data_IF_088921500415
#
_entry.id   IF_088921500415
#
_cell.length_a   1.000
_cell.length_b   1.000
_cell.length_c   1.000
_cell.angle_alpha   90.00
_cell.angle_beta   90.00
_cell.angle_gamma   90.00
#
_symmetry.space_group_name_H-M   'P 1'
#
loop_
_entity.id
_entity.type
_entity.pdbx_description
1 polymer ?
#
# COMPACT_ATOMS: atom_id res chain seq x y z
N UNK A 1 -27.21 -14.72 -3.51
CA UNK A 1 -25.82 -14.23 -3.23
C UNK A 1 -25.14 -13.13 -3.61
N UNK A 2 -26.23 -11.78 -2.66
CA UNK A 2 -26.06 -10.42 -3.61
C UNK A 2 -25.04 -9.94 -1.94
N UNK A 3 -25.40 -10.13 -1.03
CA UNK A 3 -24.87 -9.57 0.22
C UNK A 3 -23.42 -10.10 0.51
N UNK A 4 -23.04 -11.25 0.02
CA UNK A 4 -21.78 -11.58 0.23
C UNK A 4 -20.60 -10.77 -0.85
N UNK A 5 -21.39 -10.70 -2.11
CA UNK A 5 -20.87 -9.88 -2.99
C UNK A 5 -20.58 -8.22 -2.93
N UNK A 6 -21.74 -7.91 -1.88
CA UNK A 6 -21.32 -6.35 -1.19
C UNK A 6 -20.52 -6.19 -0.17
N UNK A 7 -20.39 -7.34 0.87
CA UNK A 7 -19.23 -7.74 1.43
C UNK A 7 -17.61 -7.89 1.07
N UNK A 8 -17.70 -8.68 0.08
CA UNK A 8 -15.80 -8.97 -0.47
C UNK A 8 -16.13 -7.70 -1.46
N UNK A 9 -16.54 -6.81 -2.43
CA UNK A 9 -16.16 -5.80 -2.57
C UNK A 9 -16.08 -4.27 -1.97
N UNK A 10 -16.60 -4.42 -0.51
CA UNK A 10 -16.40 -3.51 0.07
C UNK A 10 -15.01 -3.79 1.13
N UNK A 11 -14.61 -5.31 1.10
CA UNK A 11 -13.70 -5.35 2.23
C UNK A 11 -12.11 -5.19 1.19
N UNK A 12 -12.20 -5.00 -0.63
CA UNK A 12 -11.34 -5.48 -1.18
C UNK A 12 -11.05 -3.76 -1.79
N UNK A 13 -12.57 -2.92 -1.50
CA UNK A 13 -12.53 -1.20 -1.63
C UNK A 13 -11.30 -0.68 -0.10
N UNK A 14 -12.01 -1.50 0.94
CA UNK A 14 -11.31 -0.90 2.00
C UNK A 14 -9.50 -1.35 2.10
N UNK A 15 -8.77 -2.57 1.67
CA UNK A 15 -7.96 -2.68 1.79
C UNK A 15 -6.77 -2.59 0.74
N UNK A 16 -7.83 -1.69 -0.90
CA UNK A 16 -7.08 -1.06 -2.04
C UNK A 16 -6.85 0.56 -1.28
N UNK A 17 -7.94 1.39 -0.60
CA UNK A 17 -8.09 2.83 0.19
C UNK A 17 -6.40 2.30 1.16
N UNK A 18 -6.41 1.79 1.97
CA UNK A 18 -5.75 1.42 2.93
C UNK A 18 -3.83 1.22 2.73
N UNK A 19 -3.81 0.44 1.50
CA UNK A 19 -2.64 -0.11 0.48
C UNK A 19 -2.25 1.39 0.22
N UNK A 20 -2.78 2.05 -0.66
CA UNK A 20 -2.86 3.53 -0.97
C UNK A 20 -2.15 4.46 -0.47
N UNK A 21 -2.78 4.66 0.74
CA UNK A 21 -2.66 5.46 1.64
C UNK A 21 -1.50 5.48 2.23
N UNK A 22 -1.37 3.87 3.05
CA UNK A 22 -0.21 3.72 3.24
C UNK A 22 1.26 3.76 2.49
N UNK A 23 1.16 3.47 1.42
CA UNK A 23 2.24 3.22 0.33
C UNK A 23 2.70 4.76 0.33
N UNK A 24 1.91 5.85 -0.28
CA UNK A 24 2.04 7.39 -0.37
C UNK A 24 2.45 8.37 1.05
N UNK A 25 1.77 7.51 1.98
CA UNK A 25 2.56 7.96 3.00
C UNK A 25 3.98 7.59 3.43
N UNK A 26 4.35 6.68 3.42
CA UNK A 26 5.74 5.60 3.70
C UNK A 26 6.84 6.38 2.45
N UNK A 27 6.02 6.71 1.15
CA UNK A 27 7.10 7.64 0.23
C UNK A 27 7.46 8.84 0.62
N UNK A 28 6.51 9.40 1.13
CA UNK A 28 6.46 10.35 1.60
C UNK A 28 7.61 10.80 2.60
N UNK A 29 7.51 9.79 3.86
CA UNK A 29 8.58 9.86 4.57
C UNK A 29 9.74 9.40 4.68
N UNK A 30 9.98 8.51 3.72
CA UNK A 30 11.24 7.79 3.41
C UNK A 30 12.24 8.69 2.39
N UNK A 31 11.35 9.34 1.46
CA UNK A 31 11.70 10.34 0.70
C UNK A 31 12.70 11.57 0.84
N UNK A 32 14.17 12.06 0.78
CA UNK A 32 14.37 13.05 0.83
C UNK A 32 13.93 14.24 -0.02
N UNK A 33 13.48 15.44 0.60
CA UNK A 33 12.65 16.70 -0.34
C UNK A 33 12.99 17.42 -1.39
N UNK A 34 14.36 17.42 -1.83
CA UNK A 34 15.11 17.56 -3.19
C UNK A 34 14.46 16.07 -4.30
N UNK A 35 14.55 14.93 -3.94
CA UNK A 35 13.98 13.74 -4.72
C UNK A 35 12.20 13.97 -4.65
N UNK A 36 12.09 14.10 -3.76
CA UNK A 36 10.44 13.96 -3.68
C UNK A 36 9.71 14.08 -4.96
N UNK A 37 9.35 14.71 -5.73
CA UNK A 37 9.04 14.98 -7.00
C UNK A 37 9.10 14.24 -8.43
N UNK A 38 10.91 13.93 -8.50
CA UNK A 38 11.00 12.41 -8.63
C UNK A 38 10.68 11.20 -8.74
N UNK A 39 10.64 10.80 -7.66
CA UNK A 39 10.59 9.72 -6.68
C UNK A 39 8.96 9.07 -7.11
N UNK A 40 7.70 10.72 -6.53
CA UNK A 40 7.15 10.37 -6.48
C UNK A 40 6.42 10.21 -8.11
N UNK A 41 7.14 10.46 -9.62
CA UNK A 41 6.64 10.91 -10.59
C UNK A 41 6.99 8.77 -11.18
N UNK A 42 8.29 8.62 -10.90
CA UNK A 42 8.47 7.05 -10.62
C UNK A 42 7.32 6.55 -10.64
N UNK A 43 7.17 6.18 -9.07
CA UNK A 43 5.88 5.71 -8.91
C UNK A 43 4.84 5.45 -9.47
N UNK A 44 4.19 6.88 -9.72
CA UNK A 44 3.68 6.99 -10.68
C UNK A 44 3.11 6.20 -11.78
N UNK A 45 4.34 6.34 -12.42
CA UNK A 45 4.88 5.68 -14.15
C UNK A 45 4.69 4.56 -13.79
N UNK A 46 5.01 4.12 -12.31
CA UNK A 46 5.19 2.38 -12.29
C UNK A 46 4.02 1.77 -12.15
N UNK A 47 3.00 2.54 -11.05
CA UNK A 47 1.42 2.33 -11.00
C UNK A 47 0.76 2.44 -12.08
N UNK A 48 0.89 3.40 -12.72
CA UNK A 48 -0.08 3.32 -13.60
C UNK A 48 0.13 2.85 -14.84
N UNK A 49 1.70 2.98 -15.67
CA UNK A 49 2.23 2.40 -16.53
C UNK A 49 1.79 0.79 -16.59
N UNK A 50 2.31 -0.29 -15.31
CA UNK A 50 1.69 -1.43 -15.11
C UNK A 50 0.57 -2.01 -14.93
N UNK A 51 -1.01 -0.79 -14.67
CA UNK A 51 -1.62 -1.19 -14.62
C UNK A 51 -2.39 -1.72 -16.50
N UNK A 52 -1.96 -1.46 -17.10
CA UNK A 52 -2.51 -1.67 -18.88
C UNK A 52 -1.71 -3.29 -18.85
N UNK A 53 -0.74 -3.49 -18.51
CA UNK A 53 0.09 -4.23 -18.74
C UNK A 53 -0.99 -5.48 -17.76
N UNK A 54 -1.04 -5.64 -16.38
CA UNK A 54 -1.57 -6.33 -15.88
C UNK A 54 -3.11 -6.55 -16.63
N UNK A 55 -3.76 -5.80 -16.95
CA UNK A 55 -4.87 -5.69 -17.64
C UNK A 55 -4.54 -6.83 -19.05
N UNK A 56 -3.95 -6.85 -20.03
CA UNK A 56 -3.21 -7.51 -21.01
C UNK A 56 -3.41 -9.23 -20.10
N UNK A 57 -2.59 -9.20 -19.62
CA UNK A 57 -2.02 -10.40 -18.48
C UNK A 57 -3.20 -11.62 -18.22
N UNK A 58 -3.93 -10.63 -17.00
CA UNK A 58 -5.34 -10.61 -16.47
C UNK A 58 -6.53 -11.10 -17.63
N UNK A 59 -6.51 -10.09 -18.72
CA UNK A 59 -7.88 -10.23 -19.70
C UNK A 59 -7.67 -11.95 -20.51
N UNK A 60 -6.13 -11.72 -21.01
CA UNK A 60 -6.00 -13.04 -21.88
C UNK A 60 -6.08 -13.89 -21.13
N UNK A 61 -5.59 -14.05 -19.83
CA UNK A 61 -5.55 -15.25 -18.95
C UNK A 61 -7.32 -16.02 -18.74
N UNK A 62 -8.13 -14.57 -18.24
CA UNK A 62 -9.53 -14.93 -18.02
C UNK A 62 -10.23 -15.04 -19.54
N UNK A 63 -9.34 -15.22 -20.43
CA UNK A 63 -10.15 -15.31 -22.23
C UNK A 63 -10.13 -17.15 -21.69
N UNK A 64 -8.65 -17.43 -21.56
CA UNK A 64 -7.93 -18.77 -21.82
C UNK A 64 -8.60 -20.28 -20.71
N UNK A 65 -8.58 -19.30 -19.38
CA UNK A 65 -8.72 -20.13 -18.16
C UNK A 65 -10.23 -20.17 -17.94
N UNK A 66 -11.28 -18.94 -17.89
CA UNK A 66 -12.36 -18.32 -17.51
C UNK A 66 -11.88 -17.20 -16.54
N UNK A 67 -12.98 -16.73 -16.47
CA UNK A 67 -12.55 -15.78 -15.30
C UNK A 67 -12.67 -15.68 -13.34
N UNK A 68 -13.33 -16.68 -13.36
CA UNK A 68 -13.20 -17.29 -12.17
C UNK A 68 -12.22 -17.83 -11.28
N UNK A 69 -10.96 -18.82 -12.02
CA UNK A 69 -9.89 -19.55 -12.04
C UNK A 69 -8.75 -18.09 -12.75
N UNK A 70 -8.88 -17.53 -13.49
CA UNK A 70 -7.94 -16.40 -12.81
C UNK A 70 -7.95 -15.80 -11.82
N UNK A 71 -8.92 -15.09 -11.60
CA UNK A 71 -9.52 -14.62 -10.10
C UNK A 71 -8.53 -15.05 -9.61
N UNK A 72 -8.96 -16.74 -8.81
CA UNK A 72 -8.41 -17.21 -8.31
C UNK A 72 -6.95 -17.40 -8.04
N UNK A 73 -7.09 -17.66 -9.25
CA UNK A 73 -5.40 -17.66 -9.17
C UNK A 73 -4.36 -16.64 -9.08
N UNK A 74 -4.85 -15.03 -9.43
CA UNK A 74 -4.21 -13.58 -9.32
C UNK A 74 -4.45 -13.35 -7.62
N UNK A 75 -5.79 -14.03 -7.03
CA UNK A 75 -5.92 -13.41 -5.16
C UNK A 75 -4.49 -14.95 -4.81
N UNK A 76 -4.89 -15.70 -5.10
CA UNK A 76 -3.80 -16.42 -4.42
C UNK A 76 -2.22 -15.93 -4.75
N UNK A 77 -1.93 -15.30 -5.80
CA UNK A 77 -0.71 -15.40 -6.03
C UNK A 77 -0.42 -13.28 -5.12
N UNK A 78 -1.45 -12.85 -4.94
CA UNK A 78 -1.71 -11.42 -4.53
C UNK A 78 -1.39 -11.88 -2.91
N UNK A 79 -2.18 -13.30 -2.26
CA UNK A 79 -1.70 -13.60 -1.20
C UNK A 79 -0.57 -13.98 -0.60
N UNK A 80 0.30 -15.30 -1.62
CA UNK A 80 1.31 -15.01 -1.66
C UNK A 80 2.66 -13.60 -1.63
N UNK A 81 2.16 -13.26 -2.38
CA UNK A 81 3.01 -11.76 -2.04
C UNK A 81 2.56 -11.25 -0.65
N UNK A 82 2.04 -11.22 -0.14
CA UNK A 82 1.52 -10.73 1.18
C UNK A 82 2.14 -11.19 1.52
N UNK A 83 2.16 -12.63 1.99
CA UNK A 83 2.56 -13.77 3.08
C UNK A 83 4.18 -13.25 3.47
N UNK A 84 4.75 -13.73 1.83
CA UNK A 84 6.14 -13.02 1.34
C UNK A 84 6.38 -12.34 2.68
N UNK A 85 6.11 -10.63 2.08
CA UNK A 85 5.99 -9.31 2.94
C UNK A 85 6.34 -9.75 4.10
N UNK A 86 4.58 -10.04 4.91
CA UNK A 86 4.55 -10.02 6.34
C UNK A 86 5.74 -11.24 6.83
N UNK A 87 6.53 -12.05 5.98
CA UNK A 87 7.26 -12.61 6.57
C UNK A 87 9.08 -12.36 6.56
N UNK A 88 9.31 -11.76 5.70
CA UNK A 88 10.39 -10.67 5.42
C UNK A 88 10.42 -9.62 6.02
N UNK A 89 9.82 -9.00 6.52
CA UNK A 89 9.76 -8.03 7.54
C UNK A 89 8.60 -7.91 8.44
N UNK A 90 8.67 -8.93 9.31
CA UNK A 90 8.39 -8.99 10.64
C UNK A 90 8.15 -7.96 11.53
N UNK A 91 9.44 -7.10 11.19
CA UNK A 91 8.86 -5.88 12.16
C UNK A 91 7.67 -4.74 11.61
N UNK A 92 7.23 -5.54 10.60
CA UNK A 92 5.98 -4.52 10.56
C UNK A 92 4.41 -4.91 11.15
N UNK A 93 4.94 -6.37 11.91
CA UNK A 93 3.98 -7.16 12.98
C UNK A 93 4.20 -6.04 14.09
N UNK A 94 5.37 -5.80 14.60
CA UNK A 94 5.91 -4.78 15.78
C UNK A 94 5.66 -3.48 15.48
N UNK A 95 5.62 -2.36 14.88
CA UNK A 95 5.14 -0.96 14.60
C UNK A 95 3.74 -0.94 14.78
N UNK A 96 3.93 -1.11 16.32
CA UNK A 96 2.16 -0.69 16.87
C UNK A 96 2.42 0.21 17.13
N UNK A 97 0.98 0.63 17.17
CA UNK A 97 0.58 2.09 17.33
C UNK A 97 1.71 2.60 18.64
N UNK A 98 1.99 2.40 19.75
CA UNK A 98 2.97 2.64 20.91
C UNK A 98 3.94 2.90 20.11
N UNK A 99 4.55 3.52 19.19
CA UNK A 99 5.80 4.98 19.04
C UNK A 99 4.72 6.29 18.69
N UNK A 100 3.52 6.12 18.60
CA UNK A 100 2.79 7.03 18.56
C UNK A 100 2.12 7.95 19.22
N UNK A 101 2.43 7.14 20.96
CA UNK A 101 2.10 7.76 22.05
C UNK A 101 3.63 8.11 21.94
N UNK A 102 3.31 9.66 21.91
CA UNK A 102 4.77 10.32 22.52
C UNK A 102 4.93 10.12 24.09
N UNK A 103 5.95 9.54 24.16
CA UNK A 103 6.37 9.32 25.78
C UNK A 103 5.85 10.45 26.44
N UNK A 104 4.91 10.24 27.39
CA UNK A 104 4.57 11.19 28.44
C UNK A 104 5.46 11.61 29.33
N UNK A 105 6.44 11.31 29.58
CA UNK A 105 7.59 11.67 30.35
C UNK A 105 8.78 12.65 29.50
N UNK A 106 8.24 12.85 28.18
CA UNK A 106 9.34 13.82 27.06
C UNK A 106 8.77 15.35 28.10
N UNK A 107 9.37 15.69 29.02
CA UNK A 107 10.02 16.77 29.49
C UNK A 107 10.01 18.07 28.28
N UNK A 108 9.18 18.20 27.66
CA UNK A 108 8.99 19.18 26.22
C UNK A 108 10.00 20.11 26.26
N UNK A 109 11.51 19.88 25.35
CA UNK A 109 12.31 20.94 25.67
C UNK A 109 11.72 22.11 24.43
N UNK A 110 11.72 23.42 25.02
CA UNK A 110 10.85 24.21 24.44
C UNK A 110 10.88 24.71 22.98
N UNK A 111 9.99 24.19 21.96
CA UNK A 111 9.53 25.66 20.66
C UNK A 111 10.88 25.27 19.92
N UNK A 112 10.55 24.98 18.66
CA UNK A 112 11.00 25.52 17.38
C UNK A 112 11.29 27.01 17.14
N UNK A 113 12.81 27.47 16.96
CA UNK A 113 12.82 28.71 16.79
C UNK A 113 12.19 29.47 15.55
N UNK A 114 11.26 30.40 15.82
CA UNK A 114 10.79 31.16 14.55
C UNK A 114 11.90 31.01 13.67
N UNK A 115 11.52 30.48 12.52
CA UNK A 115 12.27 31.11 11.01
C UNK A 115 12.25 32.58 11.16
N UNK A 116 13.44 33.17 11.22
CA UNK A 116 13.99 34.36 10.97
C UNK A 116 14.30 34.89 10.17
N UNK A 117 13.88 35.96 9.25
CA UNK A 117 14.54 36.23 8.15
C UNK A 117 13.65 36.27 7.09
#
# INVERSE_FOLDING_TARGET
>A
NYYLALMFIFLTGFGMVSQLSTGNSLLQLNVPDGLRGRIMSLFGLIVMGFAPLGSILYGSAATYLGPGSTIAGGSLLAAMGAGLVLWKYPELRHFGFNEMEAPEDATIPPTYPPLRG
#
